data_IF_815978991255
#
_entry.id   IF_815978991255
#
_cell.length_a   1.000
_cell.length_b   1.000
_cell.length_c   1.000
_cell.angle_alpha   90.00
_cell.angle_beta   90.00
_cell.angle_gamma   90.00
#
_symmetry.space_group_name_H-M   'P 1'
#
loop_
_entity.id
_entity.type
_entity.pdbx_description
1 polymer ?
#
# COMPACT_ATOMS: atom_id res chain seq x y z
N UNK A 1 92.46 -23.03 25.06
CA UNK A 1 91.44 -23.93 26.07
C UNK A 1 90.65 -22.58 26.74
N UNK A 2 89.31 -22.73 26.64
CA UNK A 2 88.13 -21.96 27.76
C UNK A 2 87.88 -20.31 26.53
N UNK A 3 86.33 -21.36 26.11
CA UNK A 3 85.45 -20.02 25.74
C UNK A 3 85.12 -19.18 27.30
N UNK A 4 84.74 -17.89 26.51
CA UNK A 4 83.68 -17.06 27.58
C UNK A 4 82.94 -15.97 26.52
N UNK A 5 81.70 -16.38 26.11
CA UNK A 5 80.23 -15.27 25.81
C UNK A 5 80.36 -14.02 24.55
N UNK A 6 80.56 -14.83 23.32
CA UNK A 6 79.47 -13.72 22.56
C UNK A 6 77.91 -13.90 22.79
N UNK A 7 77.60 -12.63 23.42
CA UNK A 7 75.95 -12.50 23.74
C UNK A 7 75.45 -10.96 24.09
N UNK A 8 76.27 -10.02 23.30
CA UNK A 8 76.04 -9.17 23.70
C UNK A 8 74.02 -8.41 22.45
N UNK A 9 72.77 -9.34 23.38
CA UNK A 9 71.70 -9.50 22.98
C UNK A 9 71.31 -7.84 23.02
N UNK A 10 71.12 -7.12 22.35
CA UNK A 10 70.27 -5.64 21.83
C UNK A 10 68.60 -6.06 21.82
N UNK A 11 68.67 -6.01 23.18
CA UNK A 11 66.99 -6.39 23.33
C UNK A 11 66.81 -5.33 24.34
N UNK A 12 66.06 -4.21 24.26
CA UNK A 12 65.18 -3.06 25.16
C UNK A 12 64.68 -1.94 23.99
N UNK A 13 63.28 -1.93 23.99
CA UNK A 13 62.72 -2.96 24.49
C UNK A 13 60.68 -2.57 23.81
N UNK A 14 60.33 -3.31 23.26
CA UNK A 14 58.80 -3.18 23.06
C UNK A 14 58.25 -1.98 22.84
N UNK A 15 58.31 -1.31 21.41
CA UNK A 15 57.09 -0.26 20.88
C UNK A 15 55.98 -0.71 21.56
N UNK A 16 55.29 -0.03 22.09
CA UNK A 16 53.64 -0.23 22.64
C UNK A 16 52.81 0.72 21.30
N UNK A 17 52.47 -0.91 20.52
CA UNK A 17 52.15 -0.72 18.93
C UNK A 17 50.21 -1.66 19.77
N UNK A 18 50.17 -0.38 19.92
CA UNK A 18 48.60 -1.18 20.59
C UNK A 18 47.67 0.17 20.28
N UNK A 19 47.63 0.62 19.04
CA UNK A 19 46.33 1.16 18.55
C UNK A 19 45.26 0.75 17.76
N UNK A 20 46.28 -0.32 16.61
CA UNK A 20 45.35 -0.74 15.57
C UNK A 20 44.25 -1.72 15.37
N UNK A 21 44.20 -2.31 16.49
CA UNK A 21 43.44 -3.95 16.56
C UNK A 21 41.81 -3.30 17.23
N UNK A 22 41.84 -2.23 18.03
CA UNK A 22 40.71 -1.41 18.70
C UNK A 22 39.91 -0.31 17.68
N UNK A 23 40.70 0.00 16.85
CA UNK A 23 40.18 0.95 16.06
C UNK A 23 39.61 0.24 14.76
N UNK A 24 40.44 -0.87 14.13
CA UNK A 24 39.63 -2.14 13.20
C UNK A 24 38.57 -2.71 14.08
N UNK A 25 38.45 -3.03 15.22
CA UNK A 25 36.77 -3.53 15.26
C UNK A 25 36.18 -2.77 15.72
N UNK A 26 36.37 -1.90 16.22
CA UNK A 26 35.36 -0.40 16.21
C UNK A 26 34.73 -0.25 14.80
N UNK A 27 35.77 -0.23 13.34
CA UNK A 27 35.09 -0.30 12.17
C UNK A 27 34.16 -0.81 11.77
N UNK A 28 34.69 -2.12 11.90
CA UNK A 28 34.30 -3.73 11.62
C UNK A 28 32.68 -3.80 12.06
N UNK A 29 32.74 -3.41 13.68
CA UNK A 29 31.54 -3.40 14.23
C UNK A 29 30.46 -2.59 13.50
N UNK A 30 30.69 -1.12 13.55
CA UNK A 30 30.08 -0.07 12.86
C UNK A 30 29.51 -0.61 11.83
N UNK A 31 29.98 -0.83 10.93
CA UNK A 31 29.45 -1.41 9.14
C UNK A 31 28.95 -2.40 9.31
N UNK A 32 29.15 -3.81 10.64
CA UNK A 32 27.60 -4.75 11.17
C UNK A 32 26.75 -4.15 11.30
N UNK A 33 26.81 -2.95 12.24
CA UNK A 33 25.56 -2.45 12.86
C UNK A 33 25.14 -1.94 11.73
N UNK A 34 25.48 -1.07 10.91
CA UNK A 34 24.78 -0.28 9.85
C UNK A 34 24.35 -1.19 8.66
N UNK A 35 24.79 -2.31 8.29
CA UNK A 35 24.37 -3.43 7.63
C UNK A 35 23.03 -4.09 8.02
N UNK A 36 23.03 -4.47 9.51
CA UNK A 36 21.72 -4.93 10.46
C UNK A 36 20.64 -3.75 10.10
N UNK A 37 21.11 -2.75 10.41
CA UNK A 37 20.02 -1.51 10.28
C UNK A 37 19.23 -1.40 8.70
N UNK A 38 20.34 -1.47 8.24
CA UNK A 38 20.13 -1.09 6.72
C UNK A 38 18.96 -2.47 6.42
N UNK A 39 19.19 -3.49 6.40
CA UNK A 39 18.51 -4.64 6.30
C UNK A 39 17.00 -4.94 7.24
N UNK A 40 16.83 -4.57 8.48
CA UNK A 40 15.86 -4.21 9.51
C UNK A 40 14.98 -2.84 8.69
N UNK A 41 15.39 -1.70 8.23
CA UNK A 41 14.73 -0.90 7.24
C UNK A 41 14.00 -1.35 5.97
N UNK A 42 14.98 -1.84 5.21
CA UNK A 42 14.21 -2.92 4.11
C UNK A 42 13.24 -3.69 4.36
N UNK A 43 13.14 -4.42 5.28
CA UNK A 43 12.18 -5.22 5.74
C UNK A 43 10.91 -4.63 6.42
N UNK A 44 11.23 -3.56 7.43
CA UNK A 44 10.23 -2.34 7.61
C UNK A 44 9.34 -1.75 6.24
N UNK A 45 10.09 -1.90 5.08
CA UNK A 45 9.69 -0.82 3.61
C UNK A 45 9.15 -2.19 3.21
N UNK A 46 9.51 -2.89 3.14
CA UNK A 46 8.68 -4.28 1.82
C UNK A 46 7.82 -4.32 2.92
N UNK A 47 7.28 -4.76 3.94
CA UNK A 47 6.11 -4.70 4.56
C UNK A 47 4.96 -3.85 4.55
N UNK A 48 5.45 -2.37 4.13
CA UNK A 48 4.96 -1.44 4.12
C UNK A 48 3.99 -1.27 2.94
N UNK A 49 5.26 -1.86 1.93
CA UNK A 49 4.40 -1.51 0.14
C UNK A 49 3.56 -2.78 0.23
N UNK A 50 3.79 -3.54 0.41
CA UNK A 50 3.31 -4.90 0.44
C UNK A 50 1.95 -4.42 1.61
N UNK A 51 1.70 -4.00 2.37
CA UNK A 51 0.48 -3.17 3.11
C UNK A 51 -0.41 -2.23 2.10
N UNK A 52 0.46 -1.78 0.98
CA UNK A 52 -0.19 -0.48 -0.45
C UNK A 52 0.42 0.78 0.63
N UNK A 53 1.57 0.75 1.64
CA UNK A 53 1.70 2.10 1.87
C UNK A 53 3.02 2.51 1.31
N UNK A 54 2.83 3.45 -0.38
CA UNK A 54 3.99 3.83 -0.82
C UNK A 54 4.70 4.86 -0.09
N UNK A 55 4.10 5.42 0.99
CA UNK A 55 4.46 6.89 1.36
C UNK A 55 6.04 6.51 2.44
N UNK A 56 6.19 5.80 2.88
CA UNK A 56 7.35 5.07 3.33
C UNK A 56 8.77 5.11 2.74
N UNK A 57 9.91 5.66 3.31
CA UNK A 57 11.13 6.03 3.18
C UNK A 57 12.08 4.98 4.27
N UNK A 58 13.29 4.71 3.45
CA UNK A 58 14.13 4.24 4.42
C UNK A 58 15.25 5.91 4.67
N UNK A 59 15.84 5.76 5.73
CA UNK A 59 16.66 6.78 6.16
C UNK A 59 18.34 6.53 5.20
N UNK A 60 18.09 7.19 4.37
CA UNK A 60 19.90 7.43 3.77
C UNK A 60 20.70 7.49 4.14
N UNK A 61 20.79 7.59 5.62
CA UNK A 61 22.02 8.64 6.79
C UNK A 61 22.97 7.66 7.34
N UNK A 62 23.65 6.42 6.45
CA UNK A 62 24.55 5.65 6.41
C UNK A 62 25.77 6.20 6.03
N UNK A 63 27.02 5.77 6.75
CA UNK A 63 28.42 6.48 6.60
C UNK A 63 29.01 5.51 5.81
N UNK A 64 28.19 4.15 5.36
CA UNK A 64 28.97 3.12 4.45
C UNK A 64 27.79 4.02 2.95
N UNK A 65 28.70 4.73 1.91
CA UNK A 65 28.34 5.09 0.71
C UNK A 65 27.57 4.03 -0.35
N UNK A 66 27.67 2.93 -0.21
CA UNK A 66 27.21 2.28 -1.27
C UNK A 66 25.75 1.57 -0.22
N UNK A 67 25.47 1.64 0.66
CA UNK A 67 24.15 1.53 1.81
C UNK A 67 23.58 2.96 1.57
N UNK A 68 24.08 3.84 2.00
CA UNK A 68 23.05 5.55 1.76
C UNK A 68 22.83 5.09 0.33
N UNK A 69 23.57 4.92 -1.24
CA UNK A 69 23.19 5.02 -2.45
C UNK A 69 21.76 3.76 -2.74
N UNK A 70 22.02 2.68 -1.99
CA UNK A 70 21.01 1.55 -2.10
C UNK A 70 19.88 2.19 -1.78
N UNK A 71 19.96 2.54 -0.59
CA UNK A 71 18.44 3.32 0.14
C UNK A 71 17.62 4.79 -0.49
N UNK A 72 18.93 5.45 -1.16
CA UNK A 72 17.92 6.28 -2.45
C UNK A 72 17.43 5.42 -3.38
N UNK A 73 18.00 4.64 -4.58
CA UNK A 73 17.64 3.95 -5.63
C UNK A 73 16.18 3.10 -4.90
N UNK A 74 16.48 2.68 -3.63
CA UNK A 74 15.17 1.74 -3.15
C UNK A 74 13.65 2.99 -2.95
N UNK A 75 14.00 4.03 -2.53
CA UNK A 75 13.27 5.40 -1.96
C UNK A 75 12.89 5.77 -3.69
N UNK A 76 13.47 5.83 -4.87
CA UNK A 76 13.30 6.67 -5.92
C UNK A 76 12.27 5.54 -6.62
N UNK A 77 12.44 4.15 -6.72
CA UNK A 77 11.52 3.28 -7.06
C UNK A 77 10.22 2.91 -6.45
N UNK A 78 9.86 3.58 -5.06
CA UNK A 78 8.81 3.05 -4.43
C UNK A 78 7.80 4.65 -5.07
N UNK A 79 8.73 5.82 -4.92
CA UNK A 79 8.57 7.29 -5.47
C UNK A 79 7.57 7.11 -6.95
N UNK A 80 8.66 6.33 -7.45
CA UNK A 80 7.99 6.03 -9.24
C UNK A 80 7.03 5.28 -9.30
N UNK A 81 6.63 4.30 -8.47
CA UNK A 81 5.29 3.45 -8.54
C UNK A 81 4.43 4.21 -7.95
N UNK A 82 4.31 4.91 -6.77
CA UNK A 82 3.50 5.60 -6.20
C UNK A 82 2.75 6.32 -6.85
N UNK A 83 3.94 7.33 -7.95
CA UNK A 83 3.66 8.31 -8.90
C UNK A 83 2.99 7.83 -9.90
N UNK A 84 3.40 6.59 -10.28
CA UNK A 84 2.10 5.80 -11.79
C UNK A 84 0.98 5.19 -11.48
N UNK A 85 1.24 5.11 -9.75
CA UNK A 85 -0.48 4.60 -9.22
C UNK A 85 -1.29 5.68 -8.95
N UNK A 86 -0.94 6.66 -8.59
CA UNK A 86 -1.25 8.19 -8.52
C UNK A 86 -2.60 8.42 -9.37
N UNK A 87 -1.33 8.28 -10.66
CA UNK A 87 -2.07 8.40 -11.97
C UNK A 87 -3.20 7.51 -12.49
N UNK A 88 -3.04 6.54 -11.89
CA UNK A 88 -4.07 5.56 -12.52
C UNK A 88 -4.92 6.01 -11.60
N UNK A 89 -4.98 6.20 -10.44
CA UNK A 89 -6.06 6.60 -9.25
C UNK A 89 -6.92 7.59 -9.51
N UNK A 90 -6.09 8.44 -10.05
CA UNK A 90 -6.72 10.15 -10.73
C UNK A 90 -8.01 9.88 -11.75
N UNK A 91 -7.30 8.58 -13.01
CA UNK A 91 -7.94 8.47 -13.69
C UNK A 91 -8.92 7.66 -13.70
N UNK A 92 -9.31 6.84 -13.12
CA UNK A 92 -10.31 6.02 -12.47
C UNK A 92 -11.41 6.95 -11.70
N UNK A 93 -10.78 7.52 -10.97
CA UNK A 93 -11.63 8.34 -9.87
C UNK A 93 -12.40 9.82 -11.15
N UNK A 94 -11.24 10.24 -11.98
CA UNK A 94 -12.22 10.83 -13.43
C UNK A 94 -13.13 9.85 -13.62
N UNK A 95 -13.30 8.59 -13.97
CA UNK A 95 -14.42 7.54 -14.71
C UNK A 95 -15.60 7.74 -13.78
N UNK A 96 -14.96 7.43 -12.50
CA UNK A 96 -16.07 7.65 -11.55
C UNK A 96 -16.77 8.57 -11.34
N UNK A 97 -16.34 9.68 -11.98
CA UNK A 97 -16.83 11.06 -11.86
C UNK A 97 -17.83 11.00 -13.16
N UNK A 98 -17.74 10.25 -14.25
CA UNK A 98 -18.81 9.97 -15.51
C UNK A 98 -17.77 10.99 -16.34
N UNK A 99 -16.33 11.39 -16.05
CA UNK A 99 -15.99 12.00 -16.94
C UNK A 99 -15.21 10.88 -17.98
N UNK A 100 -15.48 10.48 -19.15
CA UNK A 100 -15.44 9.06 -20.17
C UNK A 100 -13.88 10.37 -20.97
N UNK A 101 -13.75 11.35 -21.37
CA UNK A 101 -13.26 12.31 -22.01
C UNK A 101 -12.03 12.27 -21.62
N UNK A 102 -11.61 12.24 -19.97
CA UNK A 102 -10.09 11.90 -19.29
C UNK A 102 -9.72 10.92 -19.40
N UNK A 103 -8.68 10.97 -20.39
CA UNK A 103 -7.91 9.39 -20.48
C UNK A 103 -6.32 9.94 -19.61
N UNK A 104 -5.95 8.33 -19.60
CA UNK A 104 -4.26 9.14 -18.96
C UNK A 104 -3.26 9.03 -19.93
N UNK A 105 -2.65 10.50 -20.09
CA UNK A 105 -1.62 10.74 -20.66
C UNK A 105 -0.03 9.89 -21.15
N UNK A 106 0.08 9.74 -22.28
CA UNK A 106 1.04 9.11 -22.62
C UNK A 106 2.37 9.09 -21.92
N UNK A 107 2.58 8.94 -21.04
CA UNK A 107 3.63 8.87 -20.22
C UNK A 107 4.47 7.77 -19.76
N UNK A 108 3.91 6.82 -19.46
CA UNK A 108 4.04 5.42 -18.95
C UNK A 108 4.75 4.85 -20.32
N UNK A 109 5.36 4.08 -19.34
CA UNK A 109 6.26 3.08 -19.98
C UNK A 109 6.09 1.36 -19.51
N UNK A 110 6.96 0.48 -19.71
CA UNK A 110 6.58 -0.93 -19.59
C UNK A 110 5.44 -1.50 -19.17
N UNK A 111 4.84 -1.76 -17.68
CA UNK A 111 3.61 -2.52 -17.30
C UNK A 111 2.96 -1.64 -17.03
N UNK A 112 3.30 -0.08 -16.66
CA UNK A 112 2.15 0.89 -16.51
C UNK A 112 2.01 1.45 -17.72
N UNK A 113 2.66 1.51 -18.89
CA UNK A 113 2.40 1.77 -20.31
C UNK A 113 1.35 0.96 -20.98
N UNK A 114 1.22 -0.37 -20.57
CA UNK A 114 0.06 -1.27 -21.18
C UNK A 114 -1.07 -1.19 -20.03
N UNK A 115 -0.70 -0.38 -18.80
CA UNK A 115 -2.41 -0.29 -18.23
C UNK A 115 -2.94 0.85 -18.69
N UNK A 116 -2.21 1.90 -19.11
CA UNK A 116 -2.41 3.10 -19.62
C UNK A 116 -3.22 2.91 -20.72
N UNK A 117 -2.55 2.22 -21.63
CA UNK A 117 -3.42 1.78 -23.09
C UNK A 117 -4.91 1.11 -23.20
N UNK A 118 -5.06 -0.08 -21.83
CA UNK A 118 -6.17 -0.47 -21.73
C UNK A 118 -6.52 0.07 -21.12
N UNK A 119 -6.64 1.11 -20.09
CA UNK A 119 -7.57 2.03 -19.28
C UNK A 119 -8.08 3.05 -20.57
N UNK A 120 -7.17 3.35 -21.64
CA UNK A 120 -7.82 4.24 -22.26
C UNK A 120 -8.71 3.30 -23.65
N UNK A 121 -7.92 2.70 -23.80
CA UNK A 121 -8.73 1.80 -24.71
C UNK A 121 -10.76 1.33 -23.97
N UNK A 122 -10.87 1.33 -23.08
CA UNK A 122 -11.73 1.09 -22.23
C UNK A 122 -12.50 2.13 -22.00
N UNK A 123 -12.02 3.33 -22.12
CA UNK A 123 -12.73 4.57 -22.63
C UNK A 123 -13.18 4.99 -23.62
N UNK A 124 -12.03 4.70 -24.65
CA UNK A 124 -12.86 4.87 -25.80
C UNK A 124 -14.12 3.85 -26.13
N UNK A 125 -13.70 2.37 -25.80
CA UNK A 125 -15.05 1.28 -26.16
C UNK A 125 -16.42 2.19 -25.05
N UNK A 126 -16.63 2.41 -24.08
CA UNK A 126 -17.56 2.90 -23.48
C UNK A 126 -18.21 3.67 -24.03
N UNK A 127 -17.82 4.75 -24.29
CA UNK A 127 -17.55 5.61 -25.36
C UNK A 127 -18.88 5.69 -26.63
N UNK A 128 -18.00 4.33 -27.18
CA UNK A 128 -18.77 3.74 -28.50
C UNK A 128 -19.73 3.47 -27.99
N UNK A 129 -19.87 1.97 -27.33
CA UNK A 129 -20.94 1.79 -27.04
C UNK A 129 -22.15 2.61 -26.63
N UNK A 130 -22.15 3.35 -25.52
CA UNK A 130 -23.08 4.87 -25.34
C UNK A 130 -23.14 5.85 -26.35
N UNK A 131 -22.67 5.99 -27.25
CA UNK A 131 -22.37 7.38 -28.22
C UNK A 131 -22.45 8.20 -27.16
N UNK A 132 -22.34 9.21 -27.76
CA UNK A 132 -22.41 11.23 -27.49
C UNK A 132 -23.81 11.15 -27.01
N UNK A 133 -24.88 10.82 -27.03
CA UNK A 133 -25.90 10.81 -25.83
C UNK A 133 -26.20 10.26 -24.22
N UNK A 134 -25.14 9.04 -24.65
CA UNK A 134 -25.22 7.94 -23.64
C UNK A 134 -24.13 8.26 -23.00
N UNK A 135 -23.03 8.97 -23.33
CA UNK A 135 -22.06 9.73 -22.56
C UNK A 135 -22.73 11.03 -21.75
N UNK A 136 -22.59 11.82 -22.27
CA UNK A 136 -23.20 12.83 -21.71
C UNK A 136 -24.29 12.45 -20.39
N UNK A 137 -25.29 11.68 -20.19
CA UNK A 137 -26.45 10.81 -19.54
C UNK A 137 -25.71 10.29 -18.68
N UNK A 138 -24.69 9.54 -19.00
CA UNK A 138 -23.65 8.95 -18.17
C UNK A 138 -23.20 9.81 -17.10
N UNK A 139 -22.56 11.02 -17.33
CA UNK A 139 -21.98 12.23 -16.77
C UNK A 139 -22.80 12.52 -16.04
N UNK A 140 -23.86 13.38 -16.21
CA UNK A 140 -25.00 13.47 -15.63
C UNK A 140 -25.50 13.07 -14.15
N UNK A 141 -25.75 11.18 -14.62
CA UNK A 141 -26.13 10.29 -13.59
C UNK A 141 -25.41 10.40 -12.53
N UNK A 142 -23.74 10.38 -13.09
CA UNK A 142 -22.80 10.37 -11.88
C UNK A 142 -22.71 11.47 -11.06
N UNK A 143 -23.14 12.57 -11.25
CA UNK A 143 -23.06 14.00 -10.82
C UNK A 143 -24.34 14.18 -9.65
N UNK A 144 -25.41 13.61 -10.22
CA UNK A 144 -26.50 13.35 -9.31
C UNK A 144 -26.65 12.36 -8.18
N UNK A 145 -25.65 11.12 -8.38
CA UNK A 145 -25.62 10.08 -7.42
C UNK A 145 -24.13 10.84 -6.58
N UNK A 146 -23.71 11.17 -6.58
CA UNK A 146 -22.52 12.22 -6.09
C UNK A 146 -23.66 13.10 -4.97
N UNK A 147 -24.40 13.79 -5.61
CA UNK A 147 -25.08 14.94 -4.51
C UNK A 147 -25.87 14.21 -3.74
N UNK A 148 -26.36 13.19 -3.98
CA UNK A 148 -27.19 12.20 -3.24
C UNK A 148 -26.08 11.70 -2.43
N UNK A 149 -25.31 11.05 -2.42
CA UNK A 149 -24.07 10.56 -1.47
C UNK A 149 -23.36 12.00 -0.63
N UNK A 150 -23.41 12.70 -1.23
CA UNK A 150 -22.88 14.28 -0.32
C UNK A 150 -24.24 14.56 0.77
N UNK A 151 -25.43 14.56 -0.18
CA UNK A 151 -26.26 14.71 1.27
C UNK A 151 -26.88 13.82 2.27
N UNK A 152 -26.52 12.55 1.73
CA UNK A 152 -26.90 11.48 3.39
C UNK A 152 -25.54 11.66 4.04
N UNK A 153 -23.92 12.15 3.77
CA UNK A 153 -23.43 12.82 4.75
C UNK A 153 -23.89 13.56 5.51
N UNK A 154 -24.35 14.87 5.01
CA UNK A 154 -24.65 15.89 5.88
C UNK A 154 -25.21 15.59 6.56
N UNK A 155 -26.71 14.58 6.50
CA UNK A 155 -27.82 14.13 7.40
C UNK A 155 -27.29 13.55 8.29
N UNK A 156 -26.36 13.54 9.08
CA UNK A 156 -25.67 13.00 10.43
C UNK A 156 -26.72 12.79 11.16
N UNK A 157 -27.88 12.17 11.32
CA UNK A 157 -27.90 11.54 12.23
C UNK A 157 -27.44 10.05 12.16
N UNK A 158 -26.07 10.11 12.68
CA UNK A 158 -25.29 8.20 12.79
C UNK A 158 -26.68 7.34 12.72
N UNK A 159 -26.52 7.18 11.41
CA UNK A 159 -26.93 5.80 11.20
C UNK A 159 -26.26 5.01 11.98
N UNK A 160 -26.64 4.43 13.27
CA UNK A 160 -26.07 3.59 14.49
C UNK A 160 -27.27 2.33 13.38
N UNK A 161 -26.39 1.43 12.97
CA UNK A 161 -26.94 0.12 12.81
C UNK A 161 -27.07 -0.63 13.65
N UNK A 162 -27.95 -0.44 14.27
CA UNK A 162 -28.35 -0.34 16.00
C UNK A 162 -28.40 -2.43 15.50
N UNK A 163 -27.60 -3.23 15.63
CA UNK A 163 -27.32 -4.70 16.34
C UNK A 163 -28.75 -4.64 16.78
N UNK A 164 -29.77 -5.80 16.31
CA UNK A 164 -30.53 -6.40 16.41
C UNK A 164 -30.67 -6.25 18.32
N UNK A 165 -30.99 -5.27 19.32
CA UNK A 165 -31.01 -5.70 20.88
C UNK A 165 -32.19 -6.99 20.28
N UNK A 166 -31.64 -7.37 21.57
CA UNK A 166 -32.07 -9.29 21.05
C UNK A 166 -33.82 -9.04 21.75
N UNK A 167 -34.16 -8.43 21.73
CA UNK A 167 -35.88 -7.93 22.29
C UNK A 167 -36.69 -7.53 21.38
N UNK A 168 -36.02 -7.29 20.06
CA UNK A 168 -36.83 -7.05 18.52
C UNK A 168 -38.00 -8.02 18.32
N UNK A 169 -39.20 -7.95 18.88
CA UNK A 169 -40.39 -9.31 18.14
C UNK A 169 -40.25 -8.96 17.09
N UNK A 170 -40.26 -10.04 16.05
CA UNK A 170 -40.22 -10.40 14.86
C UNK A 170 -41.38 -9.66 14.17
N UNK A 171 -41.01 -8.76 13.20
CA UNK A 171 -42.26 -8.47 12.32
C UNK A 171 -42.57 -9.07 11.76
N UNK A 172 -43.65 -9.56 11.68
CA UNK A 172 -44.38 -10.95 10.70
C UNK A 172 -44.50 -10.66 9.36
N UNK A 173 -43.90 -11.39 8.31
CA UNK A 173 -43.85 -10.88 6.93
C UNK A 173 -45.03 -11.89 6.65
N UNK A 174 -45.78 -10.78 5.19
CA UNK A 174 -46.90 -11.56 4.79
C UNK A 174 -47.05 -12.85 4.43
N UNK A 175 -45.89 -13.20 3.80
CA UNK A 175 -46.12 -14.50 3.77
C UNK A 175 -46.26 -15.72 4.67
N UNK A 176 -45.43 -15.50 5.60
CA UNK A 176 -45.77 -16.31 6.95
C UNK A 176 -46.94 -16.46 7.84
N UNK A 177 -47.54 -15.24 7.42
CA UNK A 177 -48.77 -15.14 8.00
C UNK A 177 -50.11 -15.98 6.91
N UNK A 178 -49.43 -16.15 5.70
CA UNK A 178 -50.42 -17.11 4.71
C UNK A 178 -49.82 -18.68 5.23
N UNK A 179 -49.02 -18.87 5.37
CA UNK A 179 -48.62 -20.33 5.91
C UNK A 179 -49.52 -20.90 7.23
N UNK A 180 -49.42 -19.95 8.36
CA UNK A 180 -49.89 -20.14 9.48
C UNK A 180 -51.64 -20.39 8.96
N UNK A 181 -52.25 -19.38 8.24
CA UNK A 181 -53.81 -19.57 7.75
C UNK A 181 -54.10 -20.72 7.13
N UNK A 182 -53.12 -21.41 6.20
CA UNK A 182 -53.09 -22.53 5.49
C UNK A 182 -53.44 -23.66 6.78
N UNK A 183 -52.19 -23.68 7.19
CA UNK A 183 -51.77 -25.08 7.93
C UNK A 183 -52.92 -25.10 9.73
N UNK A 184 -53.59 -24.12 9.95
CA UNK A 184 -54.87 -23.90 10.15
C UNK A 184 -56.03 -24.34 9.74
N UNK A 185 -55.91 -23.76 8.35
CA UNK A 185 -57.63 -24.86 7.75
C UNK A 185 -57.35 -26.10 7.36
N UNK A 186 -56.01 -26.39 7.15
CA UNK A 186 -55.58 -28.10 7.00
C UNK A 186 -55.98 -29.13 7.92
N UNK A 187 -55.91 -28.51 9.01
CA UNK A 187 -55.87 -29.18 10.37
C UNK A 187 -57.29 -29.15 10.88
N UNK A 188 -57.73 -28.08 10.62
CA UNK A 188 -59.58 -28.37 10.44
C UNK A 188 -60.25 -29.29 9.67
N UNK A 189 -60.00 -30.04 9.14
CA UNK A 189 -60.37 -30.92 7.84
C UNK A 189 -60.09 -32.61 8.43
N UNK A 190 -59.77 -32.80 9.25
CA UNK A 190 -59.59 -33.79 9.62
C UNK A 190 -60.09 -34.24 11.14
N UNK A 191 -61.52 -33.81 11.07
CA UNK A 191 -62.42 -34.42 12.19
C UNK A 191 -63.75 -34.56 11.47
#
# INVERSE_FOLDING_TARGET
>A
MVETTNGSGSNAAYQDRVPDDAASIKASTDLNDQKARFSAEIAALATAVQGGDLTRRMKADYADPDLSRSAAILNELIVSIGDNLSDFNDAMAALAHGDLHGGMRDKHRGAFGQLQKNFNLALVTIRAVLGERGSDQFADKATRFRRMLAGFRSNGVAVEIRVSDEDSRAIPSPPHDLWLKLADALDGFSA
#
